data_IF_602947630549
#
_entry.id   IF_602947630549
#
_cell.length_a   1.000
_cell.length_b   1.000
_cell.length_c   1.000
_cell.angle_alpha   90.00
_cell.angle_beta   90.00
_cell.angle_gamma   90.00
#
_symmetry.space_group_name_H-M   'P 1'
#
loop_
_entity.id
_entity.type
_entity.pdbx_description
1 polymer ?
#
# COMPACT_ATOMS: atom_id res chain seq x y z
N UNK A 1 -1.84 16.10 -3.26
CA UNK A 1 -1.58 15.76 -2.23
C UNK A 1 -1.48 16.57 -1.12
N UNK A 2 -1.92 16.68 0.23
CA UNK A 2 -2.64 17.02 1.34
C UNK A 2 -1.81 17.56 1.97
N UNK A 3 -1.52 19.03 2.44
CA UNK A 3 -0.30 19.52 3.25
C UNK A 3 0.12 18.82 4.84
N UNK A 4 -1.09 18.13 5.45
CA UNK A 4 -0.60 17.69 6.20
C UNK A 4 0.19 16.10 6.05
N UNK A 5 -0.12 15.52 4.88
CA UNK A 5 0.51 14.21 4.75
C UNK A 5 2.41 15.21 4.73
N UNK A 6 2.46 16.15 4.32
CA UNK A 6 4.06 16.47 4.10
C UNK A 6 4.93 16.83 5.81
N UNK A 7 3.54 17.20 6.48
CA UNK A 7 4.23 17.89 8.08
C UNK A 7 4.62 16.04 8.96
N UNK A 8 3.36 15.25 8.21
CA UNK A 8 3.34 13.90 8.91
C UNK A 8 5.05 13.31 8.30
N UNK A 9 5.21 13.11 7.06
CA UNK A 9 6.52 12.62 6.62
C UNK A 9 7.93 13.13 7.31
N UNK A 10 8.13 14.60 7.12
CA UNK A 10 9.14 14.99 7.64
C UNK A 10 9.07 14.80 9.28
N UNK A 11 8.03 14.16 10.39
CA UNK A 11 8.39 14.34 11.38
C UNK A 11 8.35 12.35 11.70
N UNK A 12 8.67 11.67 10.49
CA UNK A 12 8.90 10.26 11.04
C UNK A 12 10.09 9.87 11.16
N UNK A 13 10.40 8.78 12.71
CA UNK A 13 11.41 8.46 13.01
C UNK A 13 11.64 7.22 12.58
N UNK A 14 12.58 7.49 11.64
CA UNK A 14 12.94 5.92 11.16
C UNK A 14 13.88 4.59 12.35
N UNK A 15 14.20 5.59 13.49
CA UNK A 15 14.83 5.14 14.07
C UNK A 15 16.18 5.26 14.47
N UNK A 16 17.14 4.87 15.38
CA UNK A 16 18.18 5.52 15.45
C UNK A 16 18.76 5.07 14.20
N UNK A 17 19.93 6.32 14.11
CA UNK A 17 20.84 6.66 13.06
C UNK A 17 20.13 6.55 11.22
N UNK A 18 18.45 6.45 11.57
CA UNK A 18 17.92 6.50 10.30
C UNK A 18 17.16 7.82 10.47
N UNK A 19 16.97 8.67 9.06
CA UNK A 19 15.94 9.81 8.90
C UNK A 19 15.41 9.96 7.84
N UNK A 20 14.24 10.59 7.34
CA UNK A 20 13.60 11.19 6.47
C UNK A 20 15.17 11.56 5.04
N UNK A 21 15.24 10.62 4.05
CA UNK A 21 16.39 10.93 3.02
C UNK A 21 15.36 11.96 1.45
N UNK A 22 16.11 12.41 0.89
CA UNK A 22 15.45 13.05 -0.39
C UNK A 22 14.49 11.75 -1.29
N UNK A 23 15.64 10.59 -1.43
CA UNK A 23 15.23 9.16 -1.42
C UNK A 23 13.87 8.98 -1.03
N UNK A 24 13.70 8.60 0.38
CA UNK A 24 12.71 8.08 0.94
C UNK A 24 11.57 9.43 0.65
N UNK A 25 11.35 10.52 0.84
CA UNK A 25 10.59 11.51 -0.08
C UNK A 25 9.96 10.80 -1.09
N UNK A 26 10.68 11.17 -1.61
CA UNK A 26 9.92 10.87 -3.26
C UNK A 26 9.37 9.76 -3.98
N UNK A 27 9.92 8.82 -3.01
CA UNK A 27 9.45 7.37 -3.34
C UNK A 27 7.68 7.02 -2.33
N UNK A 28 7.92 7.94 -0.98
CA UNK A 28 6.45 8.30 -0.57
C UNK A 28 5.85 8.98 -1.39
N UNK A 29 6.02 10.17 -1.67
CA UNK A 29 5.40 10.93 -2.12
C UNK A 29 4.41 10.42 -4.05
N UNK A 30 5.48 9.81 -4.55
CA UNK A 30 5.02 9.07 -5.53
C UNK A 30 4.00 7.99 -5.13
N UNK A 31 4.14 7.01 -4.02
CA UNK A 31 2.70 6.24 -3.46
C UNK A 31 1.55 6.56 -3.28
N UNK A 32 2.05 8.30 -2.66
CA UNK A 32 0.36 8.44 -2.21
C UNK A 32 -0.15 9.50 -3.63
N UNK A 33 0.54 9.91 -4.67
CA UNK A 33 -0.07 10.32 -5.51
C UNK A 33 -0.47 8.99 -6.40
N UNK A 34 -0.33 7.75 -5.75
CA UNK A 34 -0.37 6.80 -6.98
C UNK A 34 -1.93 5.96 -6.34
N UNK A 35 -3.00 6.22 -7.27
CA UNK A 35 -4.03 5.46 -6.63
C UNK A 35 -4.65 4.23 -6.83
N UNK A 36 -3.27 3.81 -7.75
CA UNK A 36 -2.96 1.98 -8.21
C UNK A 36 -2.40 1.50 -6.74
N UNK A 37 -2.50 0.43 -6.27
CA UNK A 37 -1.59 -0.23 -5.59
C UNK A 37 -0.02 -0.46 -6.59
N UNK A 38 1.09 -0.23 -6.65
CA UNK A 38 2.06 -0.21 -7.44
C UNK A 38 2.96 -1.25 -7.22
N UNK A 39 3.78 -2.19 -7.23
CA UNK A 39 5.30 -2.50 -6.99
C UNK A 39 5.99 -1.92 -6.99
N UNK A 40 7.08 -2.68 -6.52
CA UNK A 40 8.26 -2.08 -6.15
C UNK A 40 8.72 -1.50 -7.49
N UNK A 41 8.79 -1.64 -8.42
CA UNK A 41 9.15 -2.13 -9.54
C UNK A 41 8.73 -0.53 -10.67
N UNK A 42 7.16 -0.70 -10.50
CA UNK A 42 6.62 0.00 -10.50
C UNK A 42 6.82 1.48 -9.93
N UNK A 43 7.39 1.74 -8.92
CA UNK A 43 7.36 3.06 -7.59
C UNK A 43 8.54 3.49 -8.28
N UNK A 44 9.90 2.31 -8.69
CA UNK A 44 10.65 2.90 -9.14
C UNK A 44 11.08 3.80 -10.79
N UNK A 45 9.85 3.01 -11.35
CA UNK A 45 9.85 3.84 -13.07
C UNK A 45 8.67 5.14 -12.77
N UNK A 46 8.28 5.37 -11.42
CA UNK A 46 7.54 6.66 -11.81
C UNK A 46 8.68 7.32 -10.60
N UNK A 47 9.14 7.18 -10.09
CA UNK A 47 10.12 7.94 -9.39
C UNK A 47 11.73 8.28 -10.02
N UNK A 48 12.01 7.93 -10.84
CA UNK A 48 13.08 7.43 -12.02
C UNK A 48 13.03 9.05 -12.69
N UNK A 49 11.57 9.36 -12.92
CA UNK A 49 11.33 10.34 -13.99
C UNK A 49 11.87 11.52 -13.42
N UNK A 50 11.55 11.53 -11.87
CA UNK A 50 12.12 12.75 -10.99
C UNK A 50 13.55 12.57 -10.18
N UNK A 51 14.13 11.73 -10.08
CA UNK A 51 14.95 11.31 -9.55
C UNK A 51 16.05 10.11 -10.64
N UNK A 52 16.84 10.90 -11.60
CA UNK A 52 17.14 10.05 -12.86
C UNK A 52 18.45 9.04 -11.57
N UNK A 53 18.94 9.29 -10.97
CA UNK A 53 20.00 8.21 -10.08
C UNK A 53 20.09 7.49 -9.22
N UNK A 54 18.38 7.46 -9.19
CA UNK A 54 17.91 6.37 -7.97
C UNK A 54 17.81 4.74 -8.44
N UNK A 55 18.54 4.36 -8.10
CA UNK A 55 18.19 2.52 -8.66
C UNK A 55 17.30 1.69 -7.68
N UNK A 56 17.10 0.73 -8.57
CA UNK A 56 15.83 -0.59 -7.62
C UNK A 56 15.92 -0.84 -6.87
N UNK A 57 17.38 -0.42 -6.40
CA UNK A 57 17.82 -1.15 -4.95
C UNK A 57 17.45 -0.11 -3.72
N UNK A 58 17.84 1.19 -3.81
CA UNK A 58 17.25 2.15 -3.22
C UNK A 58 15.98 2.51 -3.08
N UNK A 59 15.13 2.20 -4.11
CA UNK A 59 13.43 2.38 -4.21
C UNK A 59 12.98 1.26 -3.25
N UNK A 60 14.19 -0.25 -3.17
CA UNK A 60 13.28 -1.22 -2.03
C UNK A 60 13.57 -0.90 -0.75
N UNK A 61 14.84 -0.61 -0.26
CA UNK A 61 15.14 -0.02 0.49
C UNK A 61 14.43 1.27 1.60
N UNK A 62 14.08 1.78 0.48
CA UNK A 62 12.89 3.22 1.15
C UNK A 62 11.64 2.76 1.40
N UNK A 63 10.86 1.85 0.32
CA UNK A 63 9.54 0.90 1.08
C UNK A 63 9.53 0.18 2.57
N UNK A 64 10.66 -0.55 2.38
CA UNK A 64 10.93 -1.76 3.58
C UNK A 64 10.69 -0.86 4.71
N UNK A 65 11.47 0.79 4.47
CA UNK A 65 11.55 1.81 5.66
C UNK A 65 10.59 2.02 6.24
N UNK A 66 9.85 2.92 4.68
CA UNK A 66 8.09 3.22 4.91
C UNK A 66 7.47 2.15 5.68
N UNK A 67 7.42 1.12 5.36
CA UNK A 67 6.64 0.08 5.55
C UNK A 67 7.17 -0.42 7.50
N UNK A 68 8.42 -0.32 7.52
CA UNK A 68 8.83 -0.46 8.30
C UNK A 68 8.66 0.23 9.95
N UNK A 69 8.23 1.59 9.34
CA UNK A 69 7.76 3.00 10.89
C UNK A 69 6.05 3.22 10.10
N UNK A 70 5.79 1.99 9.80
CA UNK A 70 3.95 1.89 9.51
C UNK A 70 3.38 2.96 8.78
N UNK A 71 3.52 3.81 7.73
CA UNK A 71 3.10 4.88 6.95
C UNK A 71 3.03 4.44 5.90
N UNK A 72 3.38 3.16 5.51
CA UNK A 72 3.02 2.76 3.95
C UNK A 72 2.76 1.22 4.45
N UNK A 73 1.65 0.25 3.90
CA UNK A 73 1.55 -0.96 3.74
C UNK A 73 1.94 -2.22 2.90
N UNK A 74 1.81 -3.02 3.03
CA UNK A 74 2.65 -3.83 1.61
C UNK A 74 1.44 -4.70 1.59
N UNK A 75 1.20 -5.33 0.52
CA UNK A 75 0.05 -5.95 0.48
C UNK A 75 0.68 -6.85 -0.70
N UNK A 76 0.86 -8.00 0.07
CA UNK A 76 1.17 -9.26 -0.55
C UNK A 76 0.50 -10.16 -1.50
N UNK A 77 1.00 -10.63 -2.98
CA UNK A 77 -0.44 -10.97 -4.01
C UNK A 77 -0.02 -12.34 -4.38
N UNK A 78 -0.61 -13.30 -3.88
CA UNK A 78 -0.05 -14.72 -4.27
C UNK A 78 0.78 -15.11 -5.85
N UNK A 79 2.07 -15.26 -5.77
CA UNK A 79 2.71 -15.42 -7.83
C UNK A 79 3.22 -14.46 -7.78
N UNK A 80 3.14 -13.48 -7.24
CA UNK A 80 2.86 -11.89 -7.89
C UNK A 80 3.92 -11.02 -6.82
N UNK A 81 4.72 -10.15 -7.53
CA UNK A 81 5.46 -8.72 -6.99
C UNK A 81 4.74 -8.40 -5.50
N UNK A 82 5.10 -8.00 -4.51
CA UNK A 82 4.02 -7.48 -3.33
C UNK A 82 3.79 -5.94 -3.97
N UNK A 83 2.54 -5.32 -3.42
CA UNK A 83 2.21 -4.04 -3.79
C UNK A 83 2.00 -2.85 -2.81
N UNK A 84 2.28 -1.95 -3.03
CA UNK A 84 2.59 -1.18 -1.90
C UNK A 84 0.93 0.00 -1.88
N UNK A 85 0.70 -0.21 -0.42
CA UNK A 85 -0.31 1.09 -0.08
C UNK A 85 -0.31 2.04 0.55
N UNK A 86 -0.33 3.27 0.17
CA UNK A 86 -0.23 4.26 1.06
C UNK A 86 -1.34 4.64 2.03
N UNK A 87 -2.19 4.08 1.88
CA UNK A 87 -4.03 4.11 2.63
C UNK A 87 -4.19 3.87 3.92
N UNK A 88 -4.14 4.85 4.91
CA UNK A 88 -3.39 4.04 6.05
C UNK A 88 -5.33 4.04 7.05
N UNK A 89 -6.03 4.43 6.28
CA UNK A 89 -7.26 4.03 6.85
C UNK A 89 -7.44 2.65 6.69
N UNK A 90 -8.36 1.92 7.89
CA UNK A 90 -8.88 0.64 7.98
C UNK A 90 -9.66 0.28 6.44
N UNK A 91 -9.40 -0.25 6.11
CA UNK A 91 -9.98 -0.85 4.64
C UNK A 91 -9.29 -2.07 4.15
N UNK A 92 -10.31 -2.98 2.84
CA UNK A 92 -9.75 -4.29 2.83
C UNK A 92 -9.45 -4.02 0.99
N UNK A 93 -8.71 -5.26 0.50
CA UNK A 93 -8.45 -4.75 -0.66
C UNK A 93 -9.01 -6.15 -2.18
N UNK A 94 -9.40 -5.78 -2.92
CA UNK A 94 -10.16 -6.58 -3.96
C UNK A 94 -8.89 -6.84 -4.84
N UNK A 95 -8.87 -8.15 -5.23
CA UNK A 95 -7.96 -8.70 -5.75
C UNK A 95 -8.38 -9.49 -7.02
N UNK A 96 -8.72 -8.83 -8.16
CA UNK A 96 -8.91 -9.21 -9.24
C UNK A 96 -8.29 -10.33 -10.04
N UNK A 97 -8.97 -11.98 -9.99
CA UNK A 97 -8.01 -12.56 -10.32
C UNK A 97 -8.09 -12.71 -11.63
N UNK A 98 -8.44 -11.99 -12.73
CA UNK A 98 -8.79 -12.01 -13.87
C UNK A 98 -7.24 -11.35 -14.66
N UNK A 99 -7.61 -9.59 -14.32
CA UNK A 99 -6.57 -8.55 -14.66
C UNK A 99 -5.14 -8.34 -13.74
N UNK A 100 -5.34 -8.85 -12.62
CA UNK A 100 -4.42 -8.65 -11.13
C UNK A 100 -4.50 -7.59 -10.29
N UNK A 101 -5.31 -6.74 -11.50
CA UNK A 101 -5.77 -5.17 -10.40
C UNK A 101 -5.81 -5.63 -8.87
N UNK A 102 -5.26 -4.52 -8.17
CA UNK A 102 -5.77 -4.47 -6.83
C UNK A 102 -6.29 -3.01 -6.38
N UNK A 103 -7.33 -3.06 -5.73
CA UNK A 103 -8.38 -1.95 -5.30
C UNK A 103 -8.42 -1.74 -4.17
N UNK A 104 -8.58 -0.52 -3.85
CA UNK A 104 -9.14 -0.25 -1.72
C UNK A 104 -10.92 -0.54 -2.06
N UNK A 105 -11.15 -1.08 -1.10
CA UNK A 105 -12.81 -1.26 -0.85
C UNK A 105 -12.37 -0.85 0.87
N UNK A 106 -14.10 0.16 0.90
CA UNK A 106 -13.83 0.17 2.11
C UNK A 106 -14.67 -0.77 2.62
N UNK A 107 -14.51 -0.64 4.38
CA UNK A 107 -15.33 -1.20 5.13
C UNK A 107 -16.92 -0.94 5.52
N UNK A 108 -17.81 -1.73 5.26
CA UNK A 108 -19.15 -1.59 5.79
C UNK A 108 -19.10 -1.10 7.05
N UNK A 109 -19.60 -0.14 7.55
CA UNK A 109 -19.74 0.54 8.76
C UNK A 109 -18.40 0.45 9.61
N UNK A 110 -18.01 1.34 9.04
CA UNK A 110 -16.65 2.35 9.27
C UNK A 110 -16.44 1.51 10.38
N UNK A 111 -16.84 0.51 10.98
CA UNK A 111 -16.75 0.46 12.48
C UNK A 111 -15.17 -0.78 12.72
N UNK A 112 -14.51 -0.74 13.98
CA UNK A 112 -13.46 -1.79 13.70
C UNK A 112 -13.59 -3.29 13.33
N UNK A 113 -12.39 -3.41 12.44
CA UNK A 113 -12.75 -4.84 11.66
C UNK A 113 -12.56 -5.95 12.59
N UNK A 114 -12.28 -5.52 13.89
CA UNK A 114 -11.87 -6.91 14.76
C UNK A 114 -12.81 -7.19 15.40
N UNK A 115 -14.35 -6.57 14.99
CA UNK A 115 -15.49 -6.88 16.29
C UNK A 115 -16.59 -7.93 15.21
N UNK A 116 -15.46 -8.31 13.47
CA UNK A 116 -16.34 -9.12 12.89
C UNK A 116 -15.94 -10.34 13.13
N UNK A 117 -14.71 -10.61 13.51
CA UNK A 117 -14.60 -12.11 13.88
C UNK A 117 -14.60 -12.22 15.20
N UNK A 118 -14.63 -13.83 15.31
CA UNK A 118 -14.47 -14.04 16.93
C UNK A 118 -13.35 -14.79 17.31
N UNK A 119 -13.14 -13.99 18.23
CA UNK A 119 -11.32 -13.91 18.63
C UNK A 119 -10.93 -15.41 19.59
N UNK A 120 -10.09 -15.68 19.73
CA UNK A 120 -9.47 -16.30 21.16
C UNK A 120 -9.17 -15.95 22.24
N UNK A 121 -9.97 -16.19 23.18
CA UNK A 121 -10.20 -15.33 25.00
C UNK A 121 -8.80 -14.84 24.91
N UNK A 122 -8.65 -13.84 25.62
CA UNK A 122 -7.55 -13.14 25.88
C UNK A 122 -6.68 -12.52 24.47
N UNK A 123 -7.22 -13.08 23.56
CA UNK A 123 -6.69 -12.38 22.44
C UNK A 123 -6.49 -10.75 22.26
N UNK A 124 -5.53 -10.49 21.81
CA UNK A 124 -5.05 -8.89 21.18
C UNK A 124 -4.96 -8.57 19.69
N UNK A 125 -5.69 -7.93 18.87
CA UNK A 125 -5.33 -7.62 17.84
C UNK A 125 -4.27 -6.54 17.40
N UNK A 126 -3.52 -6.73 16.55
CA UNK A 126 -2.31 -5.78 16.28
C UNK A 126 -2.50 -5.33 14.68
N UNK A 127 -2.80 -6.42 14.43
CA UNK A 127 -3.51 -5.88 12.93
C UNK A 127 -4.26 -6.50 11.84
N UNK A 128 -5.13 -6.08 11.30
CA UNK A 128 -6.21 -6.81 10.68
C UNK A 128 -5.78 -6.61 8.61
N UNK A 129 -6.35 -7.49 8.17
CA UNK A 129 -5.87 -7.61 7.03
C UNK A 129 -7.04 -8.37 6.22
N UNK A 130 -7.60 -8.00 5.42
CA UNK A 130 -8.90 -8.74 4.47
C UNK A 130 -8.70 -8.16 3.03
N UNK A 131 -8.49 -9.70 2.36
CA UNK A 131 -8.42 -9.75 0.90
C UNK A 131 -9.57 -10.27 0.10
N UNK A 132 -10.04 -10.07 -0.37
CA UNK A 132 -11.76 -10.50 -1.81
C UNK A 132 -11.21 -10.47 -2.71
N UNK A 133 -11.55 -11.80 -2.73
CA UNK A 133 -11.02 -12.05 -4.48
C UNK A 133 -11.98 -12.64 -5.30
N UNK A 134 -11.76 -12.22 -6.85
CA UNK A 134 -13.04 -12.30 -7.68
C UNK A 134 -12.72 -11.54 -8.98
N UNK A 135 -13.65 -11.04 -9.89
CA UNK A 135 -13.33 -10.12 -10.83
C UNK A 135 -13.96 -9.13 -10.69
N UNK A 136 -13.02 -8.01 -11.11
CA UNK A 136 -13.64 -6.65 -11.11
C UNK A 136 -14.60 -6.21 -12.09
N UNK A 137 -14.66 -5.29 -11.90
CA UNK A 137 -16.45 -5.01 -12.48
C UNK A 137 -15.83 -4.82 -13.97
N UNK A 138 -14.79 -3.97 -14.41
CA UNK A 138 -14.35 -4.24 -15.85
C UNK A 138 -14.07 -5.72 -16.46
N UNK A 139 -13.38 -6.78 -15.84
CA UNK A 139 -13.75 -7.86 -16.31
C UNK A 139 -14.84 -8.41 -16.53
N UNK A 140 -15.76 -8.19 -15.37
CA UNK A 140 -17.24 -9.12 -15.11
C UNK A 140 -17.55 -8.43 -16.87
N UNK A 141 -17.76 -7.03 -17.02
CA UNK A 141 -17.96 -6.16 -18.09
C UNK A 141 -17.94 -7.36 -19.49
N UNK A 142 -16.12 -7.16 -19.36
CA UNK A 142 -15.95 -7.79 -20.58
C UNK A 142 -16.50 -9.25 -20.97
N UNK A 143 -16.55 -10.25 -19.87
CA UNK A 143 -16.66 -11.76 -19.95
C UNK A 143 -18.52 -11.70 -20.51
N UNK A 144 -19.15 -11.11 -20.12
CA UNK A 144 -20.48 -10.80 -20.30
C UNK A 144 -20.75 -10.37 -21.89
N UNK A 145 -19.98 -9.90 -22.28
CA UNK A 145 -19.98 -9.25 -24.07
C UNK A 145 -19.25 -10.29 -24.95
N UNK A 146 -19.28 -11.70 -24.85
CA UNK A 146 -19.22 -12.47 -25.53
C UNK A 146 -20.16 -13.20 -25.91
#
# INVERSE_FOLDING_TARGET
>A
MSQNNNKIIEQINFGEGHRMTPQRRFVYEVLMDSXDHPTATEVFIRVKDKMDSISLATVYNCLDALVGVGVVRQVNVDREPSRYCGNLEPHAHFHCETCASVMDVDLKXGADPSNSVKLPRGAKVEKFELAVRGQCPECVRLKNKK
#
